data_IF_245831507979
#
_entry.id   IF_245831507979
#
_cell.length_a   1.000
_cell.length_b   1.000
_cell.length_c   1.000
_cell.angle_alpha   90.00
_cell.angle_beta   90.00
_cell.angle_gamma   90.00
#
_symmetry.space_group_name_H-M   'P 1'
#
loop_
_entity.id
_entity.type
_entity.pdbx_description
1 polymer ?
#
# COMPACT_ATOMS: atom_id res chain seq x y z
N UNK A 1 -13.88 -3.31 4.93
CA UNK A 1 -13.21 -2.57 4.89
C UNK A 1 -12.14 -2.42 4.16
N UNK A 2 -11.88 -3.30 2.84
CA UNK A 2 -11.55 -3.17 1.44
C UNK A 2 -11.32 -1.71 0.60
N UNK A 3 -12.66 -1.50 0.27
CA UNK A 3 -13.58 -0.06 -0.11
C UNK A 3 -12.45 1.33 0.75
N UNK A 4 -12.41 1.22 2.15
CA UNK A 4 -12.17 2.07 2.70
C UNK A 4 -10.77 3.05 2.01
N UNK A 5 -9.81 1.96 1.90
CA UNK A 5 -8.73 2.92 1.39
C UNK A 5 -8.20 1.96 -0.14
N UNK A 6 -9.22 1.51 -1.14
CA UNK A 6 -9.24 1.29 -2.09
C UNK A 6 -7.95 -0.01 -2.29
N UNK A 7 -7.92 -1.08 -1.37
CA UNK A 7 -6.72 -2.11 -1.29
C UNK A 7 -6.82 -2.54 -3.23
N UNK A 8 -5.15 -2.32 -2.87
CA UNK A 8 -4.04 -2.35 -4.38
C UNK A 8 -2.77 -3.11 -3.81
N UNK A 9 -3.03 -4.43 -4.92
CA UNK A 9 -1.23 -5.00 -4.88
C UNK A 9 -0.70 -5.43 -6.44
N UNK A 10 0.27 -5.72 -6.59
CA UNK A 10 0.56 -6.16 -8.14
C UNK A 10 -0.17 -5.41 -9.39
N UNK A 11 0.04 -3.96 -9.22
CA UNK A 11 -0.84 -3.14 -10.37
C UNK A 11 -1.88 -3.42 -10.44
N UNK A 12 -3.08 -4.27 -9.61
CA UNK A 12 -4.47 -3.98 -9.52
C UNK A 12 -5.01 -3.12 -8.06
N UNK A 13 -6.22 -2.94 -8.46
CA UNK A 13 -6.86 -1.85 -6.94
C UNK A 13 -8.09 -2.41 -7.42
N UNK A 14 -8.31 -2.51 -6.08
CA UNK A 14 -10.28 -3.30 -5.61
C UNK A 14 -10.92 -2.55 -6.93
N UNK A 15 -10.77 -0.74 -6.64
CA UNK A 15 -11.80 -0.13 -7.78
C UNK A 15 -11.86 -0.64 -9.32
N UNK A 16 -10.86 -1.39 -9.89
CA UNK A 16 -10.38 -1.96 -10.82
C UNK A 16 -12.14 -3.20 -11.27
N UNK A 17 -12.17 -3.57 -10.15
CA UNK A 17 -13.30 -4.84 -10.10
C UNK A 17 -14.57 -4.82 -9.46
N UNK A 18 -14.85 -3.13 -8.79
CA UNK A 18 -15.42 -3.22 -7.92
C UNK A 18 -16.72 -2.92 -8.95
N UNK A 19 -18.22 -2.90 -8.43
CA UNK A 19 -19.28 -2.64 -9.33
C UNK A 19 -19.86 -1.80 -8.16
N UNK A 20 -20.40 -2.05 -6.72
CA UNK A 20 -21.14 -1.07 -5.53
C UNK A 20 -20.81 -1.60 -4.50
N UNK A 21 -21.33 -0.67 -3.39
CA UNK A 21 -21.59 -1.33 -2.11
C UNK A 21 -22.61 -0.92 -1.29
N UNK A 22 -22.72 -1.62 0.02
CA UNK A 22 -24.25 -0.78 0.79
C UNK A 22 -23.65 -0.33 2.12
N UNK A 23 -23.90 0.58 2.65
CA UNK A 23 -23.49 1.30 3.82
C UNK A 23 -24.53 2.13 4.22
N UNK A 24 -24.87 1.83 5.76
CA UNK A 24 -25.58 2.73 6.85
C UNK A 24 -24.71 4.15 7.03
N UNK A 25 -25.45 5.43 7.02
CA UNK A 25 -25.36 6.58 7.35
C UNK A 25 -25.23 6.54 8.92
N UNK A 26 -24.14 6.99 9.46
CA UNK A 26 -24.24 6.48 10.99
C UNK A 26 -24.90 7.52 11.88
N UNK A 27 -25.06 8.69 10.96
CA UNK A 27 -25.73 10.24 11.51
C UNK A 27 -26.88 9.63 11.48
N UNK A 28 -27.77 8.90 10.64
CA UNK A 28 -29.09 8.81 10.80
C UNK A 28 -30.16 7.79 10.83
N UNK A 29 -29.02 6.20 10.25
CA UNK A 29 -29.60 5.23 10.56
C UNK A 29 -29.74 4.75 8.93
N UNK A 30 -29.95 5.70 8.08
CA UNK A 30 -30.43 5.34 6.52
C UNK A 30 -29.05 4.52 5.77
N UNK A 31 -29.76 3.54 5.05
CA UNK A 31 -28.97 2.42 3.65
C UNK A 31 -28.80 3.69 2.83
N UNK A 32 -27.86 3.42 2.36
CA UNK A 32 -27.39 3.82 1.24
C UNK A 32 -26.59 3.06 -0.19
N UNK A 33 -26.67 2.87 -1.08
CA UNK A 33 -26.17 2.13 -2.03
C UNK A 33 -24.72 3.49 -2.96
N UNK A 34 -23.46 2.80 -2.82
CA UNK A 34 -22.70 3.68 -3.79
C UNK A 34 -22.42 2.77 -5.03
N UNK A 35 -22.08 3.38 -5.79
CA UNK A 35 -21.59 2.93 -7.32
C UNK A 35 -19.89 3.69 -7.02
N UNK A 36 -19.03 3.73 -7.76
CA UNK A 36 -17.77 3.46 -8.23
C UNK A 36 -17.77 5.22 -8.19
N UNK A 37 -18.36 6.04 -8.84
CA UNK A 37 -18.30 7.54 -8.73
C UNK A 37 -18.63 7.98 -7.82
N UNK A 38 -19.48 7.44 -6.80
CA UNK A 38 -19.81 7.88 -5.43
C UNK A 38 -18.97 7.53 -4.34
N UNK A 39 -17.97 6.49 -4.38
CA UNK A 39 -16.97 5.97 -3.30
C UNK A 39 -15.91 6.81 -3.70
N UNK A 40 -15.65 7.70 -4.75
CA UNK A 40 -14.27 8.91 -4.75
C UNK A 40 -13.20 8.21 -5.08
N UNK A 41 -12.85 6.72 -5.23
CA UNK A 41 -11.50 5.81 -5.34
C UNK A 41 -10.51 6.64 -6.06
N UNK A 42 -9.44 6.38 -5.18
CA UNK A 42 -7.63 6.92 -5.39
C UNK A 42 -7.02 6.13 -4.75
N UNK A 43 -5.51 6.35 -5.01
CA UNK A 43 -4.66 5.78 -4.50
C UNK A 43 -4.66 6.05 -2.91
N UNK A 44 -4.86 3.99 -2.69
CA UNK A 44 -4.76 4.60 -0.56
C UNK A 44 -6.09 5.45 -0.01
N UNK A 45 -6.80 5.82 -0.84
CA UNK A 45 -8.18 6.79 -0.55
C UNK A 45 -9.45 6.83 -1.26
N UNK A 46 -10.43 7.15 -0.33
CA UNK A 46 -12.27 7.20 -0.39
C UNK A 46 -12.80 7.68 -0.19
N UNK A 47 -14.00 7.58 -0.80
CA UNK A 47 -14.49 9.09 0.25
C UNK A 47 -14.85 8.84 2.24
N UNK A 48 -14.93 7.22 2.03
CA UNK A 48 -15.36 6.98 3.48
C UNK A 48 -14.17 7.05 4.40
N UNK A 49 -12.63 6.72 3.90
CA UNK A 49 -11.61 7.37 4.72
C UNK A 49 -11.78 9.40 4.74
N UNK A 50 -12.30 10.06 3.69
CA UNK A 50 -12.38 11.55 3.85
C UNK A 50 -13.28 11.10 5.19
N UNK A 51 -14.59 11.00 5.15
CA UNK A 51 -14.94 10.99 6.10
C UNK A 51 -15.21 9.88 7.25
N UNK A 52 -14.26 9.91 7.95
CA UNK A 52 -14.38 8.92 8.97
C UNK A 52 -15.55 8.92 10.26
N UNK A 53 -15.79 7.27 10.28
CA UNK A 53 -16.90 7.47 11.39
C UNK A 53 -18.20 7.44 10.74
N UNK A 54 -18.03 8.26 9.63
CA UNK A 54 -19.97 8.27 8.99
C UNK A 54 -20.70 7.33 8.24
N UNK A 55 -19.61 6.47 8.04
CA UNK A 55 -20.35 5.31 6.74
C UNK A 55 -19.85 4.00 7.33
N UNK A 56 -20.65 2.89 7.65
CA UNK A 56 -21.02 1.88 7.89
C UNK A 56 -20.79 0.99 6.80
N UNK A 57 -20.20 0.34 5.78
CA UNK A 57 -20.06 -0.61 4.81
C UNK A 57 -20.71 -2.25 4.85
N UNK A 58 -21.57 -2.36 4.64
CA UNK A 58 -22.18 -3.47 5.21
C UNK A 58 -22.06 -4.70 4.50
N UNK A 59 -21.67 -4.19 2.93
CA UNK A 59 -21.54 -4.94 1.70
C UNK A 59 -21.15 -4.80 0.54
N UNK A 60 -20.42 -5.42 -0.07
CA UNK A 60 -19.88 -5.29 -0.89
C UNK A 60 -19.71 -6.38 -2.35
N UNK A 61 -19.90 -5.35 -3.73
CA UNK A 61 -20.31 -5.91 -4.63
C UNK A 61 -18.78 -6.13 -5.98
N UNK A 62 -18.27 -6.95 -6.63
CA UNK A 62 -17.45 -7.20 -7.48
C UNK A 62 -17.70 -7.25 -8.73
N UNK A 63 -17.50 -7.22 -10.09
CA UNK A 63 -17.51 -7.20 -11.13
C UNK A 63 -16.55 -7.67 -11.69
N UNK A 64 -16.13 -9.25 -11.79
CA UNK A 64 -15.98 -9.92 -12.37
C UNK A 64 -15.64 -10.77 -13.96
N UNK A 65 -14.53 -10.27 -14.68
CA UNK A 65 -14.78 -10.85 -15.92
C UNK A 65 -14.85 -12.27 -16.12
N UNK A 66 -15.87 -12.63 -17.51
CA UNK A 66 -15.59 -14.61 -17.75
C UNK A 66 -14.47 -14.18 -18.57
N UNK A 67 -14.34 -13.53 -19.98
CA UNK A 67 -13.13 -13.47 -20.24
C UNK A 67 -12.27 -12.98 -20.02
N UNK A 68 -11.45 -13.04 -18.86
CA UNK A 68 -10.27 -12.46 -17.81
C UNK A 68 -8.86 -12.84 -18.83
N UNK A 69 -8.06 -12.02 -18.48
CA UNK A 69 -6.73 -12.09 -19.02
C UNK A 69 -6.22 -11.72 -18.11
N UNK A 70 -4.50 -12.65 -17.91
CA UNK A 70 -3.65 -12.47 -16.66
C UNK A 70 -3.04 -10.73 -16.90
N UNK A 71 -2.63 -10.50 -15.49
CA UNK A 71 -1.89 -9.19 -14.89
C UNK A 71 -0.66 -9.95 -14.33
N UNK A 72 0.26 -10.06 -15.38
CA UNK A 72 1.46 -10.39 -14.55
C UNK A 72 2.78 -9.65 -15.25
N UNK A 73 1.78 -7.99 -15.49
CA UNK A 73 3.52 -6.57 -15.37
C UNK A 73 4.18 -6.45 -14.32
N UNK A 74 3.97 -6.95 -13.07
CA UNK A 74 4.31 -6.90 -12.19
C UNK A 74 5.47 -7.67 -11.62
N UNK A 75 7.10 -7.06 -11.89
CA UNK A 75 7.98 -7.49 -12.12
C UNK A 75 8.84 -9.33 -11.23
N UNK A 76 8.33 -8.91 -10.02
CA UNK A 76 8.51 -10.37 -8.87
C UNK A 76 7.26 -11.20 -9.30
N UNK A 77 5.75 -11.21 -9.56
CA UNK A 77 4.68 -12.02 -10.62
C UNK A 77 5.34 -12.53 -11.49
N UNK A 78 6.25 -11.77 -12.64
CA UNK A 78 6.43 -12.16 -13.88
C UNK A 78 7.77 -13.24 -13.40
N UNK A 79 8.51 -12.68 -12.98
CA UNK A 79 9.66 -13.91 -12.54
C UNK A 79 9.11 -15.00 -11.40
N UNK A 80 8.65 -14.82 -10.81
CA UNK A 80 7.34 -16.36 -9.99
C UNK A 80 7.13 -17.03 -10.91
N UNK A 81 6.53 -16.50 -12.14
CA UNK A 81 5.53 -17.47 -12.93
C UNK A 81 7.19 -18.03 -14.19
N UNK A 82 7.88 -17.64 -14.95
CA UNK A 82 8.78 -17.85 -14.75
C UNK A 82 9.54 -19.09 -14.74
N UNK A 83 10.05 -18.66 -13.51
CA UNK A 83 11.45 -19.61 -12.68
C UNK A 83 10.25 -21.26 -12.41
N UNK A 84 8.90 -20.75 -12.33
CA UNK A 84 8.00 -21.92 -12.69
C UNK A 84 7.36 -22.86 -14.17
N UNK A 85 8.09 -21.84 -15.20
CA UNK A 85 8.02 -22.06 -16.57
C UNK A 85 6.01 -21.95 -16.72
N UNK A 86 5.33 -21.15 -16.12
CA UNK A 86 4.27 -21.07 -16.68
C UNK A 86 4.41 -19.93 -17.52
N UNK A 87 4.03 -20.43 -18.50
CA UNK A 87 3.63 -19.41 -19.93
C UNK A 87 2.59 -18.97 -20.05
N UNK A 88 1.53 -19.68 -19.71
CA UNK A 88 0.15 -18.95 -19.82
C UNK A 88 -0.76 -19.24 -18.78
N UNK A 89 -0.48 -18.45 -17.61
CA UNK A 89 -1.28 -18.73 -16.22
C UNK A 89 -2.52 -18.60 -16.35
N UNK A 90 -2.99 -19.45 -15.64
CA UNK A 90 -4.24 -19.41 -14.88
C UNK A 90 -4.66 -18.32 -13.57
N UNK A 91 -5.57 -17.86 -13.53
CA UNK A 91 -6.01 -17.18 -11.86
C UNK A 91 -5.41 -17.65 -10.96
N UNK A 92 -5.14 -18.98 -10.59
CA UNK A 92 -4.72 -19.57 -9.54
C UNK A 92 -2.89 -19.67 -9.48
N UNK A 93 -2.90 -19.74 -10.52
CA UNK A 93 -1.17 -19.69 -10.64
C UNK A 93 -0.54 -18.49 -9.90
N UNK A 94 -0.89 -17.01 -10.68
CA UNK A 94 -1.20 -15.78 -10.34
C UNK A 94 -1.48 -15.88 -9.08
N UNK A 95 -2.38 -16.20 -8.13
CA UNK A 95 -3.09 -16.10 -6.95
C UNK A 95 -1.38 -16.81 -5.96
N UNK A 96 -1.01 -18.22 -6.21
CA UNK A 96 0.09 -19.04 -5.70
C UNK A 96 1.78 -18.21 -5.92
N UNK A 97 1.48 -17.58 -6.93
CA UNK A 97 2.71 -16.86 -7.34
C UNK A 97 2.96 -15.58 -5.98
N UNK A 98 1.69 -14.98 -6.11
CA UNK A 98 1.29 -13.78 -5.57
C UNK A 98 1.84 -14.03 -3.78
N UNK A 99 1.11 -15.03 -3.63
CA UNK A 99 0.55 -15.73 -2.04
C UNK A 99 2.34 -16.21 -1.99
N UNK A 100 3.30 -16.86 -2.81
CA UNK A 100 4.84 -17.16 -2.52
C UNK A 100 5.41 -15.94 -2.26
N UNK A 101 5.33 -14.91 -2.94
CA UNK A 101 6.12 -13.87 -2.94
C UNK A 101 6.02 -12.70 -1.53
N UNK A 102 4.61 -12.82 -1.44
CA UNK A 102 4.36 -12.11 -0.36
C UNK A 102 4.56 -12.90 1.16
N UNK A 103 4.44 -14.35 1.35
CA UNK A 103 4.98 -14.70 2.73
C UNK A 103 6.64 -14.73 2.43
N UNK A 104 7.55 -14.65 1.45
CA UNK A 104 9.05 -14.32 1.33
C UNK A 104 9.18 -12.93 2.08
N UNK A 105 8.44 -11.83 1.36
CA UNK A 105 8.82 -10.22 2.00
C UNK A 105 8.60 -9.94 3.03
N UNK A 106 7.20 -10.48 3.59
CA UNK A 106 6.10 -9.37 4.62
C UNK A 106 6.11 -10.73 5.67
N UNK A 107 6.28 -9.60 6.73
CA UNK A 107 6.43 -10.70 8.34
C UNK A 107 4.76 -10.92 8.48
N UNK A 108 4.48 -12.76 9.05
CA UNK A 108 3.53 -13.00 9.69
C UNK A 108 3.10 -11.77 10.98
N UNK A 109 2.24 -11.07 10.60
CA UNK A 109 1.31 -10.78 12.17
C UNK A 109 1.18 -11.27 13.27
N UNK A 110 0.68 -12.76 13.54
CA UNK A 110 1.11 -14.00 13.86
C UNK A 110 2.31 -13.44 15.05
N UNK A 111 3.24 -13.90 13.92
CA UNK A 111 4.35 -14.05 14.94
C UNK A 111 5.19 -13.03 15.02
N UNK A 112 5.32 -11.70 14.31
CA UNK A 112 5.31 -10.66 14.43
C UNK A 112 4.29 -9.47 14.43
N UNK A 113 4.30 -8.55 15.31
CA UNK A 113 3.04 -7.34 15.12
C UNK A 113 3.34 -6.66 14.04
N UNK A 114 2.65 -6.40 13.20
CA UNK A 114 2.80 -5.38 12.42
C UNK A 114 1.31 -4.87 11.56
N UNK A 115 1.17 -3.66 10.73
CA UNK A 115 0.11 -3.36 10.14
C UNK A 115 0.21 -3.37 8.50
N UNK A 116 1.28 -4.28 8.26
CA UNK A 116 1.78 -4.20 6.84
C UNK A 116 2.77 -2.79 6.35
N UNK A 117 2.57 -2.29 5.18
CA UNK A 117 2.86 -1.00 4.43
C UNK A 117 2.32 -0.08 5.21
N UNK A 118 3.74 0.89 6.37
CA UNK A 118 3.16 1.47 7.47
C UNK A 118 3.21 2.99 6.51
N UNK A 119 4.00 3.17 5.53
CA UNK A 119 3.62 4.24 4.87
C UNK A 119 3.42 4.21 3.45
N UNK A 120 2.41 5.08 2.93
CA UNK A 120 2.28 5.63 1.17
C UNK A 120 3.34 5.78 0.31
N UNK A 121 3.37 5.16 -0.74
CA UNK A 121 4.02 5.70 -2.07
C UNK A 121 4.29 7.36 -1.77
N UNK A 122 4.95 8.24 -2.01
CA UNK A 122 4.96 9.70 -1.99
C UNK A 122 4.65 9.76 -3.43
N UNK A 123 3.64 10.71 -4.14
CA UNK A 123 3.69 11.38 -5.19
C UNK A 123 3.76 13.05 -5.43
N UNK A 124 4.73 12.80 -6.06
CA UNK A 124 5.36 14.05 -6.22
C UNK A 124 5.03 14.68 -8.07
N UNK A 125 5.55 15.90 -8.00
CA UNK A 125 5.52 16.51 -8.79
C UNK A 125 6.91 16.11 -9.45
N UNK A 126 6.97 16.35 -11.34
CA UNK A 126 7.79 15.94 -12.23
C UNK A 126 8.99 16.21 -11.85
N UNK A 127 9.19 17.78 -11.58
CA UNK A 127 10.42 18.40 -11.43
C UNK A 127 10.87 18.00 -9.76
N UNK A 128 10.44 17.45 -8.64
CA UNK A 128 10.70 16.89 -7.71
C UNK A 128 11.74 15.92 -7.88
N UNK A 129 10.85 14.95 -9.08
CA UNK A 129 11.04 13.38 -9.33
C UNK A 129 12.87 13.85 -10.22
N UNK A 130 12.85 14.79 -11.13
CA UNK A 130 14.02 14.53 -12.19
C UNK A 130 15.12 15.30 -11.06
N UNK A 131 15.00 16.18 -9.72
CA UNK A 131 15.91 16.73 -9.22
C UNK A 131 16.62 15.33 -8.46
N UNK A 132 15.82 14.57 -7.16
CA UNK A 132 16.09 13.61 -7.54
C UNK A 132 16.73 12.46 -7.75
N UNK A 133 16.02 12.21 -9.39
CA UNK A 133 16.71 11.31 -9.79
C UNK A 133 18.33 11.81 -10.61
N UNK A 134 19.01 13.22 -10.37
CA UNK A 134 19.84 13.51 -10.08
C UNK A 134 21.14 12.58 -9.26
N UNK A 135 20.40 13.03 -8.05
CA UNK A 135 21.50 12.48 -6.73
C UNK A 135 21.13 10.67 -6.69
N UNK A 136 19.89 10.41 -7.03
CA UNK A 136 19.62 8.73 -7.24
C UNK A 136 18.74 8.22 -8.57
N UNK A 137 19.95 8.28 -9.48
CA UNK A 137 19.49 7.46 -10.62
C UNK A 137 18.76 6.22 -10.50
N UNK A 138 18.96 5.40 -9.20
CA UNK A 138 18.43 3.79 -9.12
C UNK A 138 17.11 4.40 -8.45
N UNK A 139 16.64 5.33 -7.87
CA UNK A 139 15.32 5.97 -7.76
C UNK A 139 14.03 5.05 -8.46
N UNK A 140 13.17 4.09 -8.00
CA UNK A 140 12.18 3.45 -8.88
C UNK A 140 10.84 4.90 -8.61
N UNK A 141 10.60 4.92 -9.19
CA UNK A 141 9.91 6.21 -9.50
C UNK A 141 8.55 5.59 -10.93
N UNK A 142 7.21 5.99 -10.89
CA UNK A 142 5.90 4.98 -11.80
C UNK A 142 5.35 6.21 -12.02
N UNK A 143 5.46 7.41 -13.17
CA UNK A 143 4.20 8.18 -13.89
C UNK A 143 3.34 7.89 -13.99
N UNK A 144 1.97 8.74 -13.15
CA UNK A 144 0.35 8.59 -12.78
C UNK A 144 -0.11 9.57 -14.56
N UNK A 145 -1.10 9.32 -14.43
CA UNK A 145 -1.86 9.71 -15.12
C UNK A 145 -2.42 11.74 -15.36
N UNK A 146 -1.98 12.18 -14.41
CA UNK A 146 -2.03 13.68 -14.19
C UNK A 146 -0.79 14.23 -14.02
N UNK A 147 0.31 13.23 -14.93
CA UNK A 147 1.97 14.15 -14.99
C UNK A 147 2.75 14.28 -13.57
N UNK A 148 2.41 13.37 -12.63
CA UNK A 148 2.90 13.34 -11.38
C UNK A 148 3.67 11.83 -11.24
N UNK A 149 4.65 11.94 -10.26
CA UNK A 149 4.98 10.95 -10.40
C UNK A 149 5.16 10.13 -8.86
N UNK A 150 4.91 9.13 -8.96
CA UNK A 150 4.76 7.96 -7.80
C UNK A 150 6.30 7.55 -7.15
N UNK A 151 6.90 7.77 -6.25
CA UNK A 151 7.86 7.55 -5.80
C UNK A 151 8.06 6.01 -5.02
N UNK A 152 8.92 4.70 -5.07
CA UNK A 152 8.82 3.93 -3.76
C UNK A 152 9.12 4.48 -2.53
N UNK A 153 8.37 4.49 -1.21
CA UNK A 153 8.31 5.02 -0.42
C UNK A 153 9.54 4.18 0.35
N UNK A 154 9.68 2.73 0.42
CA UNK A 154 10.43 1.58 0.74
C UNK A 154 11.96 1.96 0.59
N UNK A 155 11.70 1.95 -1.32
CA UNK A 155 13.36 2.89 -1.43
C UNK A 155 13.88 3.58 -0.79
N UNK A 156 13.06 4.68 -0.48
CA UNK A 156 14.10 6.42 0.36
C UNK A 156 14.03 5.99 1.80
N UNK A 157 13.67 4.97 2.61
CA UNK A 157 13.02 4.82 3.79
C UNK A 157 14.93 3.22 4.01
N UNK A 158 14.90 2.91 3.06
CA UNK A 158 16.24 1.84 2.74
C UNK A 158 17.26 2.86 2.75
N UNK A 159 17.40 3.89 1.48
CA UNK A 159 18.23 4.59 1.48
C UNK A 159 18.74 5.67 2.52
N UNK A 160 17.35 6.22 3.54
CA UNK A 160 17.82 6.77 4.72
C UNK A 160 18.19 5.83 5.92
N UNK A 161 18.50 4.44 5.71
CA UNK A 161 19.64 3.46 6.48
C UNK A 161 18.06 2.83 7.53
N UNK A 162 17.34 3.19 7.27
CA UNK A 162 16.38 2.39 8.25
C UNK A 162 15.53 1.30 8.12
N UNK A 163 16.53 0.52 7.22
CA UNK A 163 15.83 -1.40 7.11
C UNK A 163 16.62 -2.00 8.12
N UNK A 164 15.77 -2.75 9.02
CA UNK A 164 16.81 -3.20 9.58
C UNK A 164 16.37 -2.75 11.07
N UNK A 165 16.37 -1.48 11.37
CA UNK A 165 16.86 -0.67 12.41
C UNK A 165 15.85 -0.59 13.18
N UNK A 166 16.18 -0.77 14.46
CA UNK A 166 15.32 -0.92 15.05
C UNK A 166 15.23 0.49 16.41
N UNK A 167 14.49 0.82 17.06
CA UNK A 167 14.23 2.26 17.62
C UNK A 167 13.17 1.70 19.15
N UNK A 168 13.77 1.03 19.72
CA UNK A 168 13.73 0.80 21.37
C UNK A 168 12.88 -0.36 21.16
N UNK A 169 11.23 -0.58 21.40
CA UNK A 169 10.77 -2.12 20.86
C UNK A 169 9.94 -1.95 19.30
N UNK A 170 10.15 -1.04 18.68
CA UNK A 170 9.89 -1.25 17.13
C UNK A 170 10.86 -1.17 16.51
N UNK A 171 11.05 -1.79 15.34
CA UNK A 171 11.80 -0.95 14.12
C UNK A 171 11.18 -1.96 13.35
N UNK A 172 12.18 -1.23 11.93
CA UNK A 172 11.57 -1.55 10.47
C UNK A 172 12.55 -2.75 10.25
N UNK A 173 11.33 -3.40 9.37
CA UNK A 173 11.29 -5.34 9.20
C UNK A 173 13.09 -5.50 8.17
N UNK A 174 13.81 -6.33 8.68
CA UNK A 174 14.88 -6.11 7.59
C UNK A 174 14.22 -6.90 5.92
N UNK A 175 13.55 -8.06 5.90
CA UNK A 175 13.31 -7.62 4.99
C UNK A 175 12.33 -6.90 3.40
N UNK A 176 11.51 -6.13 4.52
CA UNK A 176 10.72 -4.74 3.75
C UNK A 176 10.39 -4.03 4.49
N UNK A 177 11.62 -2.40 4.00
CA UNK A 177 11.47 -1.25 4.58
C UNK A 177 10.50 -0.43 5.27
N UNK A 178 9.26 -0.81 4.58
CA UNK A 178 8.23 0.03 4.67
C UNK A 178 7.10 -0.48 5.46
N UNK A 179 7.89 -1.76 6.58
CA UNK A 179 6.72 -2.68 7.23
C UNK A 179 7.96 -2.18 8.91
N UNK A 180 6.52 -1.66 9.66
CA UNK A 180 7.55 -1.59 10.94
C UNK A 180 6.82 -2.59 11.96
N UNK A 181 7.65 -3.46 12.60
CA UNK A 181 7.32 -4.79 13.46
C UNK A 181 7.33 -3.94 15.08
N UNK A 182 6.57 -4.94 15.69
CA UNK A 182 6.90 -4.62 17.33
C UNK A 182 7.83 -5.89 17.70
N UNK A 183 9.05 -5.53 18.34
CA UNK A 183 10.04 -6.34 18.52
C UNK A 183 9.26 -6.97 20.08
N UNK A 184 8.05 -6.57 20.75
CA UNK A 184 7.94 -7.16 21.91
C UNK A 184 7.76 -6.25 22.69
N UNK A 185 6.30 -6.22 23.44
CA UNK A 185 5.99 -5.14 24.48
C UNK A 185 6.03 -3.89 23.59
N UNK A 186 5.66 -3.12 22.49
CA UNK A 186 5.63 -1.95 21.91
C UNK A 186 4.34 -1.67 22.30
N UNK A 187 4.31 0.25 22.83
CA UNK A 187 2.95 1.04 22.91
C UNK A 187 2.59 1.61 21.54
N UNK A 188 1.92 2.02 21.44
CA UNK A 188 1.36 3.05 20.35
C UNK A 188 1.96 3.99 19.99
N UNK A 189 3.34 4.52 21.17
CA UNK A 189 3.55 5.69 21.30
C UNK A 189 5.12 5.66 20.96
N UNK A 190 5.60 4.30 20.86
CA UNK A 190 7.01 3.43 20.44
C UNK A 190 6.67 3.90 18.87
N UNK A 191 5.61 3.55 18.35
CA UNK A 191 4.93 3.34 16.95
C UNK A 191 5.06 4.47 16.04
N UNK A 192 5.07 5.70 16.52
CA UNK A 192 4.24 7.06 16.36
C UNK A 192 6.04 7.75 16.47
N UNK A 193 6.60 7.46 17.33
CA UNK A 193 7.79 7.65 17.54
C UNK A 193 8.99 7.41 16.22
N UNK A 194 9.08 6.17 16.11
CA UNK A 194 9.77 5.25 14.74
C UNK A 194 9.18 5.99 13.72
N UNK A 195 7.71 6.54 13.70
CA UNK A 195 7.07 7.13 12.33
C UNK A 195 7.65 8.08 12.16
N UNK A 196 7.65 9.20 13.21
CA UNK A 196 8.04 10.20 13.16
C UNK A 196 9.78 10.33 12.43
N UNK A 197 10.20 9.49 12.98
CA UNK A 197 12.08 9.73 12.87
C UNK A 197 11.93 9.26 11.31
N UNK A 198 11.15 8.44 10.73
CA UNK A 198 11.71 7.97 9.76
C UNK A 198 11.20 8.99 8.46
N UNK A 199 9.50 9.35 8.81
CA UNK A 199 9.14 11.32 8.32
C UNK A 199 10.51 11.94 8.19
N UNK A 200 10.60 12.45 9.55
CA UNK A 200 12.16 13.62 9.65
C UNK A 200 12.89 13.35 8.59
N UNK A 201 13.93 12.02 8.43
CA UNK A 201 14.86 11.83 8.06
C UNK A 201 14.69 11.62 6.27
N UNK A 202 13.51 10.77 5.78
CA UNK A 202 13.39 11.58 4.96
C UNK A 202 12.81 12.43 3.91
N UNK A 203 12.21 13.39 5.21
CA UNK A 203 11.95 15.09 4.46
C UNK A 203 13.59 15.34 4.67
N UNK A 204 14.73 15.36 5.83
CA UNK A 204 15.42 15.75 5.43
C UNK A 204 16.30 15.17 4.21
N UNK A 205 16.53 14.18 3.86
CA UNK A 205 17.59 13.98 2.94
C UNK A 205 17.09 13.66 1.22
N UNK A 206 15.59 13.57 1.19
CA UNK A 206 14.90 13.62 -0.44
C UNK A 206 14.07 15.17 -0.29
N UNK A 207 13.60 15.89 0.57
CA UNK A 207 12.69 16.30 0.51
C UNK A 207 11.06 16.41 0.32
N UNK A 208 10.94 14.90 0.60
CA UNK A 208 9.68 14.18 0.31
C UNK A 208 9.40 13.69 2.05
N UNK A 209 7.90 14.40 1.71
CA UNK A 209 6.86 13.62 3.02
C UNK A 209 6.23 11.96 2.90
N UNK A 210 6.37 11.24 3.66
CA UNK A 210 6.03 10.14 3.74
C UNK A 210 4.55 10.45 4.79
N UNK A 211 3.42 9.44 4.21
CA UNK A 211 2.07 9.70 4.84
C UNK A 211 2.41 8.19 5.64
N UNK A 212 1.77 7.95 6.81
CA UNK A 212 1.14 6.84 7.47
C UNK A 212 -0.10 6.13 6.23
N UNK A 213 -0.40 4.91 6.20
CA UNK A 213 -1.22 4.48 5.66
C UNK A 213 -2.32 3.75 6.72
N UNK A 214 -1.68 3.06 8.07
CA UNK A 214 -2.47 2.45 9.38
C UNK A 214 -3.13 4.27 9.81
N UNK A 215 -4.14 3.65 10.33
CA UNK A 215 -5.09 4.75 11.27
C UNK A 215 -4.64 4.77 12.25
N UNK A 216 -4.33 6.09 13.19
CA UNK A 216 -4.03 5.92 14.44
C UNK A 216 -5.55 6.37 14.95
N UNK A 217 -5.74 5.34 16.20
CA UNK A 217 -7.39 5.54 16.67
C UNK A 217 -6.59 6.40 17.86
#
# INVERSE_FOLDING_TARGET
>A
AAPIQNIGAYGLEMADRFESLDAIDLCDGSERVFVAEDCRFAYRDSVFKQQPGRWLVTRVRFRLARDWMPLTRYADVERELADKGIDSPTAMDISDAVIAIRRRKLPDPVEIGNAGSFFKNPVVEADCCARLLVAHPALPHYPQADGRIKLAAGWLIEQAGWKGRNLGPVGCYERQALVLVNRGGASGDDVARIAAAIQADVRTRFGVMLEPEPVFV
#
